data_IF_615916966724
#
_entry.id   IF_615916966724
#
_cell.length_a   1.000
_cell.length_b   1.000
_cell.length_c   1.000
_cell.angle_alpha   90.00
_cell.angle_beta   90.00
_cell.angle_gamma   90.00
#
_symmetry.space_group_name_H-M   'P 1'
#
loop_
_entity.id
_entity.type
_entity.pdbx_description
1 polymer ?
#
# COMPACT_ATOMS: atom_id res chain seq x y z
N UNK A 1 30.97 12.50 87.48
CA UNK A 1 30.79 13.17 86.06
C UNK A 1 31.57 12.90 84.85
N UNK A 2 30.83 12.31 83.94
CA UNK A 2 31.55 11.51 83.37
C UNK A 2 31.61 12.26 81.85
N UNK A 3 32.62 12.59 81.08
CA UNK A 3 32.70 12.72 79.10
C UNK A 3 32.00 11.92 78.54
N UNK A 4 31.50 12.39 77.37
CA UNK A 4 31.10 11.19 76.23
C UNK A 4 32.48 10.70 75.33
N UNK A 5 32.57 9.63 74.09
CA UNK A 5 33.28 9.36 73.32
C UNK A 5 32.29 9.46 72.52
N UNK A 6 32.46 10.01 70.85
CA UNK A 6 31.67 9.24 70.03
C UNK A 6 31.61 7.88 69.16
N UNK A 7 30.61 7.79 68.69
CA UNK A 7 30.61 5.92 68.39
C UNK A 7 30.57 6.25 66.58
N UNK A 8 31.51 5.85 66.20
CA UNK A 8 31.74 5.34 64.53
C UNK A 8 30.26 4.79 64.31
N UNK A 9 29.44 4.74 63.74
CA UNK A 9 28.49 3.78 62.91
C UNK A 9 29.34 3.65 61.61
N UNK A 10 29.65 2.25 61.56
CA UNK A 10 30.05 1.27 60.66
C UNK A 10 29.21 0.57 60.39
N UNK A 11 28.39 1.25 58.93
CA UNK A 11 27.12 0.75 58.36
C UNK A 11 28.03 -0.58 57.47
N UNK A 12 27.22 -1.43 57.45
CA UNK A 12 27.97 -2.76 57.18
C UNK A 12 27.53 -2.97 55.69
N UNK A 13 26.12 -2.16 55.31
CA UNK A 13 25.53 -2.32 53.71
C UNK A 13 26.24 -1.45 52.41
N UNK A 14 26.85 -0.87 52.88
CA UNK A 14 28.32 -0.45 51.79
C UNK A 14 28.35 -1.59 51.43
N UNK A 15 29.32 -2.16 51.82
CA UNK A 15 30.20 -3.24 51.57
C UNK A 15 29.46 -4.43 50.29
N UNK A 16 28.22 -4.83 50.82
CA UNK A 16 27.49 -5.51 50.09
C UNK A 16 27.24 -5.45 48.64
N UNK A 17 26.70 -4.03 49.02
CA UNK A 17 26.17 -3.35 47.72
C UNK A 17 27.34 -3.21 46.73
N UNK A 18 28.48 -2.75 46.77
CA UNK A 18 29.45 -2.75 46.22
C UNK A 18 29.80 -4.58 45.80
N UNK A 19 29.75 -5.11 46.94
CA UNK A 19 30.33 -6.89 46.29
C UNK A 19 29.52 -7.13 45.23
N UNK A 20 27.82 -6.75 45.60
CA UNK A 20 26.80 -7.63 44.62
C UNK A 20 27.09 -6.68 43.37
N UNK A 21 27.42 -5.37 43.01
CA UNK A 21 27.51 -4.70 41.96
C UNK A 21 29.07 -5.40 41.17
N UNK A 22 29.83 -6.13 41.59
CA UNK A 22 31.60 -6.89 41.53
C UNK A 22 31.44 -8.01 40.86
N UNK A 23 30.50 -8.59 41.40
CA UNK A 23 29.80 -10.02 40.94
C UNK A 23 28.75 -10.01 39.72
N UNK A 24 27.84 -8.95 39.45
CA UNK A 24 27.38 -8.59 38.29
C UNK A 24 28.23 -8.00 36.88
N UNK A 25 29.09 -7.32 37.50
CA UNK A 25 29.90 -6.53 36.64
C UNK A 25 31.27 -8.17 36.19
N UNK A 26 31.20 -9.22 37.01
CA UNK A 26 32.14 -10.04 36.53
C UNK A 26 31.20 -11.38 36.08
N UNK A 27 29.66 -11.19 35.87
CA UNK A 27 28.92 -12.41 35.24
C UNK A 27 28.46 -11.71 33.62
N UNK A 28 28.39 -10.31 33.75
CA UNK A 28 28.30 -9.82 32.46
C UNK A 28 29.72 -9.60 31.66
N UNK A 29 30.95 -9.83 32.11
CA UNK A 29 31.92 -10.07 31.55
C UNK A 29 32.00 -11.30 31.26
N UNK A 30 31.60 -12.03 31.88
CA UNK A 30 31.89 -13.83 31.62
C UNK A 30 30.90 -14.17 30.11
N UNK A 31 30.00 -13.47 30.73
CA UNK A 31 28.57 -14.03 29.37
C UNK A 31 28.91 -13.08 28.30
N UNK A 32 29.64 -11.76 28.27
CA UNK A 32 30.22 -10.76 26.84
C UNK A 32 31.67 -11.70 26.10
N UNK A 33 32.55 -12.62 27.44
CA UNK A 33 33.22 -13.07 26.89
C UNK A 33 33.13 -14.55 26.26
N UNK A 34 31.90 -15.21 26.74
CA UNK A 34 31.29 -16.47 25.86
C UNK A 34 30.60 -16.15 24.56
N UNK A 35 30.46 -14.72 24.37
CA UNK A 35 30.02 -14.36 23.17
C UNK A 35 30.47 -14.21 22.15
N UNK A 36 32.11 -14.16 22.73
CA UNK A 36 33.38 -13.91 21.30
C UNK A 36 34.61 -15.11 20.81
N UNK A 37 33.64 -16.18 21.11
CA UNK A 37 34.26 -17.24 19.86
C UNK A 37 33.25 -18.21 19.50
N UNK A 38 33.09 -18.26 18.14
CA UNK A 38 33.16 -19.19 17.63
C UNK A 38 32.66 -18.36 15.46
N UNK A 39 34.32 -18.46 15.20
CA UNK A 39 34.16 -18.02 14.19
C UNK A 39 35.33 -19.32 14.03
N UNK A 40 35.38 -20.67 13.14
CA UNK A 40 36.29 -21.36 12.47
C UNK A 40 35.70 -22.75 12.41
N UNK A 41 36.22 -23.10 11.48
CA UNK A 41 35.23 -23.69 10.03
C UNK A 41 35.19 -25.45 9.99
N UNK A 42 33.88 -25.74 10.45
CA UNK A 42 33.19 -27.19 10.14
C UNK A 42 33.37 -27.59 8.75
N UNK A 43 34.06 -28.34 8.32
CA UNK A 43 34.46 -29.05 7.25
C UNK A 43 33.04 -30.25 7.48
N UNK A 44 31.82 -29.85 7.11
CA UNK A 44 30.80 -30.75 6.57
C UNK A 44 30.18 -30.65 5.87
N UNK A 45 30.35 -32.28 4.57
CA UNK A 45 29.76 -32.22 3.62
C UNK A 45 28.52 -32.14 3.95
N UNK A 46 27.28 -31.46 4.05
CA UNK A 46 26.15 -31.08 4.07
C UNK A 46 26.40 -30.75 2.40
N UNK A 47 25.60 -30.89 1.66
CA UNK A 47 25.33 -30.15 0.51
C UNK A 47 24.66 -29.07 0.74
N UNK A 48 25.36 -28.03 0.09
CA UNK A 48 24.62 -26.74 0.50
C UNK A 48 23.94 -26.69 -1.23
N UNK A 49 22.85 -26.80 -0.84
CA UNK A 49 21.65 -26.80 -2.33
C UNK A 49 21.87 -25.46 -2.07
N UNK A 50 22.79 -24.78 -2.85
CA UNK A 50 22.40 -23.52 -3.21
C UNK A 50 20.99 -22.85 -3.56
N UNK A 51 20.42 -22.38 -2.86
CA UNK A 51 19.35 -21.76 -3.60
C UNK A 51 19.45 -20.95 -4.86
N UNK A 52 18.93 -21.96 -5.75
CA UNK A 52 19.02 -21.49 -7.10
C UNK A 52 18.71 -20.15 -7.10
N UNK A 53 19.70 -18.73 -7.69
CA UNK A 53 19.60 -17.41 -8.19
C UNK A 53 17.61 -17.31 -8.56
N UNK A 54 17.66 -16.49 -8.65
CA UNK A 54 16.01 -16.12 -8.80
C UNK A 54 15.83 -16.61 -10.23
N UNK A 55 16.59 -17.04 -11.28
CA UNK A 55 16.36 -17.27 -12.71
C UNK A 55 14.43 -17.82 -13.28
N UNK A 56 13.53 -18.22 -11.97
CA UNK A 56 12.65 -18.20 -12.83
C UNK A 56 11.41 -16.74 -12.68
N UNK A 57 11.86 -15.98 -11.90
CA UNK A 57 11.60 -14.55 -12.46
C UNK A 57 12.02 -13.59 -13.28
N UNK A 58 11.61 -12.77 -14.31
CA UNK A 58 12.12 -12.21 -15.30
C UNK A 58 12.90 -11.31 -14.66
N UNK A 59 14.29 -11.29 -15.24
CA UNK A 59 14.96 -10.03 -14.88
C UNK A 59 14.50 -8.87 -15.58
N UNK A 60 14.71 -8.05 -14.59
CA UNK A 60 13.83 -6.88 -14.59
C UNK A 60 14.44 -5.54 -15.00
N UNK A 61 14.81 -5.45 -16.24
CA UNK A 61 15.40 -3.51 -16.55
C UNK A 61 14.58 -2.45 -16.49
N UNK A 62 15.07 -1.43 -15.60
CA UNK A 62 14.32 0.32 -15.80
C UNK A 62 14.03 0.22 -17.77
N UNK A 63 12.96 0.62 -18.03
CA UNK A 63 12.60 1.45 -19.41
C UNK A 63 13.15 2.44 -19.54
N UNK A 64 13.32 2.90 -20.95
CA UNK A 64 13.95 4.27 -20.91
C UNK A 64 12.06 5.15 -21.73
N UNK A 65 11.93 6.31 -20.85
CA UNK A 65 11.04 7.35 -21.17
C UNK A 65 11.37 7.51 -22.52
N UNK A 66 10.04 7.92 -23.46
CA UNK A 66 10.39 8.77 -24.66
C UNK A 66 10.77 10.25 -24.14
N UNK A 67 11.14 10.55 -25.69
CA UNK A 67 11.24 12.05 -25.19
C UNK A 67 10.88 12.95 -24.14
N UNK A 68 10.58 13.99 -24.20
CA UNK A 68 9.89 15.40 -23.43
C UNK A 68 8.92 16.09 -24.64
N UNK A 69 7.87 15.71 -24.19
CA UNK A 69 6.92 16.17 -25.62
C UNK A 69 6.43 14.85 -26.72
N UNK A 70 6.50 13.85 -26.45
CA UNK A 70 6.33 12.57 -27.04
C UNK A 70 4.91 12.17 -26.38
N UNK A 71 4.18 11.61 -27.58
CA UNK A 71 2.87 11.44 -26.88
C UNK A 71 3.09 9.54 -26.72
N UNK A 72 2.22 9.18 -24.95
CA UNK A 72 2.41 7.47 -25.00
C UNK A 72 0.90 7.25 -25.28
N UNK A 73 0.60 5.84 -26.17
CA UNK A 73 -0.91 5.45 -26.41
C UNK A 73 -1.10 4.51 -24.71
N UNK A 74 -2.21 4.96 -24.32
CA UNK A 74 -2.73 4.74 -22.93
C UNK A 74 -4.08 3.94 -23.25
N UNK A 75 -3.97 2.78 -22.16
CA UNK A 75 -5.15 1.79 -22.25
C UNK A 75 -5.76 1.97 -20.68
N UNK A 76 -6.78 2.17 -20.53
CA UNK A 76 -7.99 2.13 -19.31
C UNK A 76 -8.54 0.49 -19.19
N UNK A 77 -8.26 -0.18 -18.56
CA UNK A 77 -8.54 -1.99 -18.51
C UNK A 77 -9.68 -1.96 -17.36
N UNK A 78 -11.06 -1.95 -17.19
CA UNK A 78 -11.80 -1.49 -16.30
C UNK A 78 -12.73 -3.17 -16.21
N UNK A 79 -12.62 -3.94 -14.94
CA UNK A 79 -13.75 -4.89 -14.84
C UNK A 79 -15.36 -4.31 -14.15
N UNK A 80 -16.53 -4.69 -14.66
CA UNK A 80 -17.34 -3.41 -13.90
C UNK A 80 -18.66 -4.80 -14.11
N UNK A 81 -19.68 -4.79 -12.83
CA UNK A 81 -20.87 -5.54 -13.13
C UNK A 81 -21.50 -4.76 -14.15
N UNK A 82 -22.88 -5.15 -14.87
CA UNK A 82 -23.89 -4.44 -15.98
C UNK A 82 -24.25 -3.47 -15.14
N UNK A 83 -24.28 -3.80 -13.91
CA UNK A 83 -25.66 -2.53 -13.06
C UNK A 83 -24.40 -1.39 -12.43
N UNK A 84 -23.25 -1.50 -12.40
CA UNK A 84 -22.05 -0.18 -12.28
C UNK A 84 -22.40 0.92 -13.49
N UNK A 85 -22.33 2.28 -13.12
CA UNK A 85 -22.15 3.33 -14.28
C UNK A 85 -20.55 3.74 -14.37
N UNK A 86 -20.39 3.42 -15.53
CA UNK A 86 -18.91 4.25 -15.90
C UNK A 86 -18.82 5.14 -17.11
N UNK A 87 -19.80 5.73 -16.95
CA UNK A 87 -20.08 6.83 -18.13
C UNK A 87 -19.30 7.90 -17.75
N UNK A 88 -18.59 8.49 -16.34
CA UNK A 88 -17.64 9.21 -16.25
C UNK A 88 -16.72 9.32 -16.46
N UNK A 89 -15.60 7.91 -17.48
CA UNK A 89 -14.42 7.65 -17.79
C UNK A 89 -14.68 8.53 -19.56
N UNK A 90 -15.26 8.28 -20.48
CA UNK A 90 -15.51 9.27 -21.62
C UNK A 90 -15.67 10.85 -21.24
N UNK A 91 -16.12 11.27 -19.81
CA UNK A 91 -16.72 12.37 -19.67
C UNK A 91 -15.24 13.20 -18.95
N UNK A 92 -14.73 12.50 -18.36
CA UNK A 92 -13.25 13.18 -17.15
C UNK A 92 -11.84 12.46 -17.46
N UNK A 93 -11.97 11.68 -18.46
CA UNK A 93 -10.77 10.81 -18.66
C UNK A 93 -10.17 11.18 -19.89
N UNK A 94 -8.86 11.91 -20.29
CA UNK A 94 -8.54 12.07 -21.31
C UNK A 94 -7.41 11.28 -21.66
N UNK A 95 -7.38 11.18 -23.18
CA UNK A 95 -5.90 10.96 -24.12
C UNK A 95 -5.90 9.01 -23.62
N UNK A 96 -7.20 8.39 -23.28
CA UNK A 96 -6.89 6.92 -23.30
C UNK A 96 -8.21 6.13 -23.81
N UNK A 97 -7.55 5.00 -24.06
CA UNK A 97 -8.23 4.06 -25.10
C UNK A 97 -9.16 3.10 -24.11
N UNK A 98 -10.56 3.07 -23.99
CA UNK A 98 -11.38 2.23 -22.88
C UNK A 98 -11.69 0.33 -23.01
N UNK A 99 -10.74 0.21 -22.12
CA UNK A 99 -10.91 -1.67 -22.39
C UNK A 99 -12.04 -1.91 -21.31
N UNK A 100 -13.64 -1.79 -21.45
CA UNK A 100 -14.58 -2.22 -20.61
C UNK A 100 -14.85 -3.22 -20.66
N UNK A 101 -14.42 -4.44 -19.37
CA UNK A 101 -15.14 -5.79 -19.51
C UNK A 101 -16.34 -5.93 -18.92
N UNK A 102 -17.93 -6.24 -19.30
CA UNK A 102 -18.57 -6.28 -18.28
C UNK A 102 -19.04 -8.23 -18.00
N UNK A 103 -18.55 -8.71 -16.51
CA UNK A 103 -18.05 -9.79 -15.83
C UNK A 103 -19.52 -10.41 -15.96
N UNK A 104 -20.61 -9.91 -15.91
CA UNK A 104 -21.63 -10.72 -15.44
C UNK A 104 -22.56 -10.72 -16.76
N UNK A 105 -21.92 -10.70 -17.80
CA UNK A 105 -22.45 -10.68 -18.81
C UNK A 105 -22.41 -11.16 -20.14
N UNK A 106 -22.68 -12.35 -20.73
CA UNK A 106 -21.88 -12.95 -21.60
C UNK A 106 -22.07 -12.59 -23.05
N UNK A 107 -23.10 -11.96 -22.96
CA UNK A 107 -23.18 -11.25 -24.61
C UNK A 107 -22.72 -9.97 -24.76
N UNK A 108 -21.87 -9.23 -23.19
CA UNK A 108 -21.12 -7.95 -23.88
C UNK A 108 -19.84 -8.56 -24.41
N UNK A 109 -19.55 -7.20 -25.54
CA UNK A 109 -18.92 -7.34 -26.66
C UNK A 109 -17.12 -7.65 -25.83
N UNK A 110 -16.96 -7.19 -24.80
CA UNK A 110 -15.96 -7.22 -24.06
C UNK A 110 -16.44 -8.12 -22.65
N UNK A 111 -16.43 -9.27 -22.24
CA UNK A 111 -16.26 -9.98 -21.19
C UNK A 111 -15.07 -11.23 -21.50
N UNK A 112 -14.61 -11.43 -20.43
CA UNK A 112 -13.94 -12.54 -19.78
C UNK A 112 -14.39 -14.48 -20.16
N UNK A 113 -13.52 -14.57 -20.28
CA UNK A 113 -13.79 -15.89 -20.16
C UNK A 113 -14.90 -17.11 -18.56
N UNK A 114 -14.24 -16.24 -18.02
CA UNK A 114 -15.64 -16.85 -16.70
C UNK A 114 -15.40 -15.73 -15.64
N UNK A 115 -16.54 -15.43 -14.91
CA UNK A 115 -16.76 -14.54 -14.08
C UNK A 115 -15.69 -14.98 -12.64
N UNK A 116 -14.69 -15.32 -12.47
CA UNK A 116 -13.98 -16.32 -11.34
C UNK A 116 -12.50 -14.97 -10.89
N UNK A 117 -12.24 -14.84 -10.04
CA UNK A 117 -10.93 -14.41 -9.25
C UNK A 117 -11.01 -13.05 -9.36
N UNK A 118 -12.34 -12.44 -9.25
CA UNK A 118 -12.85 -10.70 -9.54
C UNK A 118 -11.84 -10.31 -11.05
N UNK A 119 -11.21 -9.13 -10.75
CA UNK A 119 -10.79 -8.02 -11.53
C UNK A 119 -9.83 -8.78 -12.50
N UNK A 120 -8.76 -9.86 -11.64
CA UNK A 120 -7.87 -10.85 -12.23
C UNK A 120 -7.82 -11.13 -13.58
N UNK A 121 -9.09 -12.07 -13.62
CA UNK A 121 -9.63 -12.66 -14.90
C UNK A 121 -9.51 -11.46 -16.22
N UNK A 122 -10.13 -10.46 -15.90
CA UNK A 122 -10.23 -9.27 -16.86
C UNK A 122 -9.01 -9.18 -16.80
N UNK A 123 -7.76 -9.11 -16.16
CA UNK A 123 -6.61 -8.42 -16.52
C UNK A 123 -5.47 -8.69 -17.22
N UNK A 124 -5.55 -10.37 -16.58
CA UNK A 124 -4.82 -11.64 -17.51
C UNK A 124 -5.71 -11.82 -19.11
N UNK A 125 -6.77 -11.73 -18.95
CA UNK A 125 -7.79 -11.68 -20.53
C UNK A 125 -7.05 -10.64 -21.67
N UNK A 126 -7.10 -9.16 -20.88
CA UNK A 126 -6.57 -8.17 -22.01
C UNK A 126 -5.15 -8.26 -21.94
N UNK A 127 -4.03 -8.71 -21.45
CA UNK A 127 -2.87 -8.96 -21.82
C UNK A 127 -2.45 -10.39 -22.46
N UNK A 128 -3.49 -11.16 -22.53
CA UNK A 128 -3.59 -12.19 -23.63
C UNK A 128 -4.04 -11.85 -24.75
N UNK A 129 -5.47 -11.31 -24.93
CA UNK A 129 -5.95 -11.31 -26.07
C UNK A 129 -5.00 -9.77 -27.23
N UNK A 130 -4.32 -9.31 -25.91
CA UNK A 130 -3.62 -8.16 -26.88
C UNK A 130 -2.14 -7.85 -26.85
N UNK A 131 -1.68 -9.19 -26.42
CA UNK A 131 -0.33 -9.81 -26.30
C UNK A 131 0.77 -8.71 -27.43
N UNK A 132 0.15 -8.62 -28.43
CA UNK A 132 0.83 -8.64 -29.98
C UNK A 132 1.02 -7.07 -29.97
N UNK A 133 0.01 -6.28 -29.52
CA UNK A 133 -0.44 -4.71 -30.12
C UNK A 133 -1.13 -4.18 -28.49
N UNK A 134 -0.28 -4.48 -27.53
CA UNK A 134 -0.23 -3.72 -25.93
C UNK A 134 0.21 -2.33 -26.80
N UNK A 135 -0.77 -1.51 -25.71
CA UNK A 135 -0.10 0.34 -25.74
C UNK A 135 0.85 0.47 -24.88
N UNK A 136 0.99 1.52 -24.88
CA UNK A 136 2.72 2.16 -24.33
C UNK A 136 2.36 1.92 -22.71
N UNK A 137 1.34 2.33 -22.36
CA UNK A 137 1.18 2.31 -20.67
C UNK A 137 -0.83 1.67 -21.04
N UNK A 138 -0.51 0.64 -20.00
CA UNK A 138 -1.41 0.16 -19.44
C UNK A 138 -2.20 0.32 -18.04
N UNK A 139 -3.50 0.71 -17.65
CA UNK A 139 -4.11 1.21 -16.77
C UNK A 139 -5.08 0.12 -16.11
N UNK A 140 -4.65 -0.79 -15.00
CA UNK A 140 -5.68 -1.43 -14.67
C UNK A 140 -6.16 -1.03 -13.51
N UNK A 141 -7.70 -1.08 -13.36
CA UNK A 141 -8.10 -0.14 -12.41
C UNK A 141 -10.15 -0.47 -11.71
N UNK A 142 -10.25 -0.22 -10.60
CA UNK A 142 -11.62 -0.72 -10.23
C UNK A 142 -12.51 0.17 -11.34
N UNK A 143 -13.54 0.35 -11.60
CA UNK A 143 -15.35 1.07 -12.28
C UNK A 143 -15.20 2.15 -11.51
N UNK A 144 -15.09 2.32 -10.05
CA UNK A 144 -15.97 3.55 -9.31
C UNK A 144 -15.15 4.58 -9.65
N UNK A 145 -15.91 5.70 -9.82
CA UNK A 145 -15.32 7.08 -9.79
C UNK A 145 -14.46 7.63 -9.06
N UNK A 146 -15.39 8.08 -7.90
CA UNK A 146 -15.15 7.89 -6.04
C UNK A 146 -14.78 6.57 -5.54
N UNK A 147 -13.71 6.67 -4.71
CA UNK A 147 -13.39 5.15 -4.11
C UNK A 147 -12.51 5.63 -3.10
N UNK A 148 -12.27 4.87 -2.23
CA UNK A 148 -11.37 5.05 -0.87
C UNK A 148 -10.15 4.04 -1.44
N UNK A 149 -10.14 3.45 -2.55
CA UNK A 149 -8.54 2.44 -3.31
C UNK A 149 -7.97 3.83 -3.90
N UNK A 150 -8.33 5.16 -4.19
CA UNK A 150 -7.83 6.25 -5.10
C UNK A 150 -7.38 6.92 -3.92
N UNK A 151 -6.51 8.30 -4.20
CA UNK A 151 -5.62 9.02 -3.82
C UNK A 151 -6.37 10.14 -2.46
N UNK A 152 -6.01 10.19 -1.59
CA UNK A 152 -7.33 11.27 -1.27
C UNK A 152 -6.37 12.51 -1.20
N UNK A 153 -5.16 13.07 -2.09
CA UNK A 153 -4.92 14.43 -1.96
C UNK A 153 -5.40 14.90 -3.35
N UNK A 154 -6.24 13.72 -4.37
CA UNK A 154 -6.86 13.89 -5.05
C UNK A 154 -8.68 14.24 -5.38
N UNK A 155 -8.52 13.94 -3.92
CA UNK A 155 -10.58 14.08 -3.85
C UNK A 155 -10.77 12.48 -3.94
N UNK A 156 -9.83 11.41 -3.80
CA UNK A 156 -10.49 9.69 -4.14
C UNK A 156 -11.12 9.74 -5.57
N UNK A 157 -10.92 10.79 -6.34
CA UNK A 157 -11.20 10.34 -7.66
C UNK A 157 -10.08 10.16 -8.78
N UNK A 158 -10.95 8.89 -9.66
CA UNK A 158 -10.27 7.82 -10.45
C UNK A 158 -9.84 8.76 -11.77
N UNK A 159 -10.54 9.64 -12.46
CA UNK A 159 -10.48 10.66 -13.63
C UNK A 159 -9.29 11.12 -12.82
N UNK A 160 -8.84 12.53 -11.40
CA UNK A 160 -7.65 12.56 -11.48
C UNK A 160 -6.44 11.56 -11.23
N UNK A 161 -6.55 10.73 -11.11
CA UNK A 161 -5.94 9.52 -10.76
C UNK A 161 -5.21 9.41 -12.33
N UNK A 162 -6.36 8.80 -12.91
CA UNK A 162 -5.61 8.84 -14.52
C UNK A 162 -5.28 9.83 -15.51
N UNK A 163 -6.23 10.85 -15.17
CA UNK A 163 -5.10 12.21 -15.70
C UNK A 163 -3.63 12.53 -15.26
N UNK A 164 -3.43 12.61 -14.07
CA UNK A 164 -2.45 12.69 -13.60
C UNK A 164 -0.99 11.69 -13.73
N UNK A 165 -1.56 10.72 -13.86
CA UNK A 165 -0.35 9.28 -13.75
C UNK A 165 0.69 9.64 -14.74
N UNK A 166 1.77 9.59 -14.48
CA UNK A 166 2.86 9.80 -15.17
C UNK A 166 3.16 8.99 -16.34
N UNK A 167 3.34 8.74 -17.20
CA UNK A 167 3.40 7.81 -18.76
C UNK A 167 4.96 7.37 -18.42
N UNK A 168 5.98 8.54 -18.17
CA UNK A 168 7.36 8.37 -17.95
C UNK A 168 8.00 7.50 -17.33
N UNK A 169 7.32 7.56 -15.84
CA UNK A 169 7.66 7.03 -14.59
C UNK A 169 6.99 5.44 -14.74
N UNK A 170 5.73 4.99 -15.35
CA UNK A 170 5.41 3.74 -15.46
C UNK A 170 6.81 3.10 -16.61
N UNK A 171 6.43 3.72 -17.32
CA UNK A 171 7.59 3.43 -18.77
C UNK A 171 9.13 2.94 -17.76
N UNK A 172 9.57 4.35 -17.17
CA UNK A 172 11.32 3.71 -16.31
C UNK A 172 11.02 3.13 -15.57
N UNK A 173 10.12 2.55 -14.45
CA UNK A 173 10.04 1.79 -13.60
C UNK A 173 9.52 0.61 -13.96
N UNK A 174 8.83 0.41 -15.36
CA UNK A 174 8.12 -0.70 -16.03
C UNK A 174 6.55 -1.71 -14.99
N UNK A 175 6.58 -0.97 -13.81
CA UNK A 175 5.24 -0.89 -13.20
C UNK A 175 5.37 0.12 -11.79
N UNK A 176 3.77 0.21 -11.75
CA UNK A 176 3.60 1.26 -10.66
C UNK A 176 2.34 0.69 -9.86
N UNK A 177 2.20 0.92 -9.13
CA UNK A 177 0.86 0.94 -8.33
C UNK A 177 0.33 2.13 -8.27
N UNK A 178 -1.03 2.44 -8.69
CA UNK A 178 -1.66 3.36 -8.69
C UNK A 178 -2.13 3.70 -7.31
N UNK A 179 -1.66 3.23 -6.22
CA UNK A 179 -2.20 3.41 -5.04
C UNK A 179 -0.57 4.21 -4.22
N UNK A 180 -0.33 4.98 -3.99
CA UNK A 180 0.77 5.60 -3.49
C UNK A 180 0.33 5.57 -1.33
N UNK A 181 -0.58 5.38 -0.69
CA UNK A 181 -0.84 5.25 0.14
C UNK A 181 -0.31 3.88 0.44
N UNK A 182 0.36 3.80 2.11
CA UNK A 182 0.82 2.55 2.14
C UNK A 182 -0.09 2.03 2.70
N UNK A 183 -1.35 2.42 3.93
CA UNK A 183 -2.00 1.51 4.69
C UNK A 183 -3.34 0.81 4.00
N UNK A 184 -3.90 0.13 3.72
CA UNK A 184 -3.07 -1.50 3.81
C UNK A 184 -2.34 -2.21 3.09
N UNK A 185 -1.53 -2.55 3.13
CA UNK A 185 -0.56 -3.50 2.34
C UNK A 185 0.97 -3.21 2.34
N UNK A 186 1.30 -2.16 3.42
CA UNK A 186 2.84 -1.84 3.29
C UNK A 186 3.26 -1.84 4.68
N UNK A 187 4.06 -1.73 5.16
CA UNK A 187 5.03 -2.72 4.74
C UNK A 187 5.03 -4.29 5.33
N UNK A 188 4.12 -4.38 5.71
CA UNK A 188 4.03 -6.01 6.08
C UNK A 188 3.15 -6.32 6.94
N UNK A 189 2.86 -6.79 5.09
CA UNK A 189 1.26 -7.29 4.88
C UNK A 189 0.80 -8.83 5.06
N UNK A 190 1.12 -9.61 3.99
CA UNK A 190 0.85 -10.65 4.08
C UNK A 190 2.08 -12.00 4.83
N UNK A 191 1.85 -12.66 4.98
CA UNK A 191 2.92 -13.84 5.70
C UNK A 191 2.74 -14.95 5.35
N UNK A 192 2.66 -15.54 3.94
CA UNK A 192 2.67 -17.00 3.79
C UNK A 192 3.49 -18.02 4.57
N UNK A 193 1.96 -18.61 4.80
CA UNK A 193 2.52 -19.98 5.57
C UNK A 193 2.08 -19.98 7.50
N UNK A 194 1.29 -19.20 7.36
CA UNK A 194 0.64 -18.32 8.65
C UNK A 194 -0.32 -19.66 8.24
N UNK A 195 -1.43 -20.11 9.62
CA UNK A 195 -2.70 -20.65 10.04
C UNK A 195 -3.20 -20.00 10.71
N UNK A 196 -2.48 -18.86 10.95
CA UNK A 196 -3.70 -17.81 11.98
C UNK A 196 -4.53 -16.85 10.91
N UNK A 197 -6.29 -17.21 11.06
CA UNK A 197 -7.19 -16.74 10.94
C UNK A 197 -7.16 -15.11 10.98
N UNK A 198 -6.78 -14.33 9.94
CA UNK A 198 -7.21 -12.79 10.07
C UNK A 198 -8.66 -12.24 9.09
N UNK A 199 -9.82 -11.81 9.76
CA UNK A 199 -10.65 -11.77 9.39
C UNK A 199 -10.60 -10.50 8.01
N UNK A 200 -9.55 -9.53 8.22
CA UNK A 200 -9.10 -8.61 7.49
C UNK A 200 -8.18 -9.36 5.91
N UNK A 201 -7.56 -10.11 6.44
CA UNK A 201 -6.63 -10.72 5.32
C UNK A 201 -6.72 -12.25 4.94
N UNK A 202 -8.17 -12.48 4.86
CA UNK A 202 -8.65 -13.57 4.39
C UNK A 202 -7.66 -14.67 3.97
N UNK A 203 -6.91 -13.95 2.35
CA UNK A 203 -6.11 -14.87 1.45
C UNK A 203 -4.87 -15.08 2.46
N UNK A 204 -4.74 -14.57 3.84
CA UNK A 204 -3.15 -15.33 3.82
C UNK A 204 -3.18 -17.00 4.17
N UNK A 205 -3.70 -17.15 4.64
CA UNK A 205 -3.63 -19.01 4.84
C UNK A 205 -3.88 -19.27 4.07
N UNK A 206 -4.12 -19.21 2.65
CA UNK A 206 -4.03 -19.72 1.19
C UNK A 206 -3.11 -19.57 0.52
N UNK A 207 -1.98 -18.48 1.06
CA UNK A 207 -0.95 -17.39 -0.14
C UNK A 207 0.04 -18.59 -0.25
N UNK A 208 0.41 -19.89 1.15
CA UNK A 208 1.42 -20.55 0.43
C UNK A 208 1.25 -21.55 -0.71
N UNK A 209 0.11 -22.19 -0.30
CA UNK A 209 -0.12 -23.02 -1.77
C UNK A 209 -0.69 -22.66 -2.59
N UNK A 210 -1.18 -21.25 -3.13
CA UNK A 210 -1.49 -20.48 -4.26
C UNK A 210 -0.03 -20.30 -4.74
N UNK A 211 1.06 -19.97 -3.95
CA UNK A 211 2.45 -19.48 -4.40
C UNK A 211 3.43 -20.59 -4.57
N UNK A 212 3.23 -21.82 -4.74
CA UNK A 212 3.70 -23.07 -5.00
C UNK A 212 3.24 -23.74 -6.19
N UNK A 213 1.51 -23.31 -6.32
CA UNK A 213 1.34 -23.54 -7.71
C UNK A 213 1.13 -22.45 -8.99
N UNK A 214 1.49 -21.84 -8.36
CA UNK A 214 2.06 -20.34 -9.63
C UNK A 214 3.36 -20.30 -9.84
N UNK A 215 4.10 -20.32 -8.75
CA UNK A 215 5.63 -20.21 -8.64
C UNK A 215 6.21 -21.36 -8.06
N UNK A 216 6.23 -22.80 -9.07
CA UNK A 216 6.50 -23.71 -8.54
C UNK A 216 8.33 -23.90 -7.77
N UNK A 217 8.68 -22.96 -8.72
CA UNK A 217 10.33 -23.13 -8.44
C UNK A 217 10.90 -21.97 -7.98
N UNK A 218 10.22 -21.11 -7.05
CA UNK A 218 10.60 -19.94 -6.41
C UNK A 218 10.02 -20.24 -4.99
N UNK A 219 10.60 -19.71 -3.93
CA UNK A 219 10.79 -20.15 -2.25
C UNK A 219 9.54 -19.30 -2.18
N UNK A 220 8.70 -20.04 -1.21
CA UNK A 220 7.60 -18.89 -0.46
C UNK A 220 7.93 -18.05 0.29
N UNK A 221 7.78 -16.45 0.03
CA UNK A 221 8.51 -15.55 1.38
C UNK A 221 7.80 -15.75 2.14
N UNK A 222 8.20 -14.71 3.24
CA UNK A 222 8.08 -14.73 4.12
C UNK A 222 7.67 -13.42 4.80
N UNK A 223 7.30 -12.66 4.10
CA UNK A 223 6.60 -11.36 4.15
C UNK A 223 6.34 -11.18 2.30
N UNK A 224 5.02 -10.87 1.78
CA UNK A 224 4.64 -10.31 0.29
C UNK A 224 3.59 -8.74 0.82
N UNK A 225 4.26 -8.08 0.23
CA UNK A 225 3.81 -6.25 0.48
C UNK A 225 3.92 -5.49 -0.54
N UNK A 226 2.86 -4.64 -0.66
CA UNK A 226 2.64 -3.79 -1.82
C UNK A 226 1.36 -2.89 -1.16
N UNK A 227 1.02 -1.54 -1.35
CA UNK A 227 -0.18 -0.70 -1.39
C UNK A 227 -1.14 -1.60 -1.87
N UNK A 228 -2.26 -2.04 -1.57
CA UNK A 228 -3.49 -2.90 -1.88
C UNK A 228 -3.92 -2.33 -3.20
N UNK A 229 -5.18 -3.12 -3.79
CA UNK A 229 -6.24 -3.35 -4.41
C UNK A 229 -6.43 -3.19 -5.90
N UNK A 230 -5.28 -3.85 -6.42
CA UNK A 230 -5.03 -4.23 -7.61
C UNK A 230 -4.85 -3.69 -8.98
N UNK A 231 -5.02 -1.92 -8.14
CA UNK A 231 -4.90 -1.24 -9.29
C UNK A 231 -3.56 -0.70 -9.62
N UNK A 232 -3.04 -0.90 -10.76
CA UNK A 232 -1.43 -0.67 -11.55
C UNK A 232 -1.45 0.07 -12.97
N UNK A 233 -0.62 0.51 -13.18
CA UNK A 233 0.00 0.56 -14.58
C UNK A 233 0.67 -0.02 -14.88
N UNK A 234 1.38 -0.61 -15.89
CA UNK A 234 2.44 -1.06 -16.45
C UNK A 234 2.85 -1.08 -17.74
N UNK A 235 4.41 -0.30 -17.96
CA UNK A 235 4.45 -0.24 -19.37
C UNK A 235 4.56 -1.49 -20.84
N UNK A 236 4.40 -1.31 -22.00
CA UNK A 236 4.25 -2.22 -23.22
C UNK A 236 5.67 -2.92 -22.66
N UNK A 237 6.74 -2.36 -23.10
CA UNK A 237 8.30 -3.14 -22.70
C UNK A 237 8.11 -3.99 -21.34
N UNK A 238 7.59 -3.51 -20.37
CA UNK A 238 7.46 -4.73 -19.02
C UNK A 238 6.28 -5.55 -19.11
N UNK A 239 5.19 -5.38 -19.63
CA UNK A 239 4.27 -6.66 -20.05
C UNK A 239 4.41 -7.62 -21.08
N UNK A 240 5.67 -7.07 -21.91
CA UNK A 240 6.23 -8.20 -22.86
C UNK A 240 7.14 -8.85 -22.57
N UNK A 241 8.25 -8.09 -21.83
CA UNK A 241 8.79 -9.41 -21.01
C UNK A 241 8.80 -10.33 -20.40
N UNK A 242 7.57 -10.42 -20.13
CA UNK A 242 6.86 -12.10 -19.96
C UNK A 242 6.26 -12.85 -20.29
N UNK A 243 6.77 -13.85 -21.22
CA UNK A 243 5.94 -14.52 -22.22
C UNK A 243 4.39 -14.47 -22.10
N UNK A 244 3.42 -14.73 -22.98
CA UNK A 244 2.22 -15.05 -23.31
C UNK A 244 1.89 -15.97 -22.69
N UNK A 245 2.49 -16.75 -22.69
CA UNK A 245 2.68 -18.31 -22.19
C UNK A 245 2.26 -18.30 -20.83
N UNK A 246 2.90 -17.50 -19.92
CA UNK A 246 2.58 -16.86 -18.60
C UNK A 246 1.53 -16.62 -18.06
N UNK A 247 1.16 -15.48 -18.64
CA UNK A 247 -0.54 -15.07 -18.79
C UNK A 247 -1.35 -16.56 -18.61
N UNK A 248 -1.34 -16.93 -19.83
CA UNK A 248 -1.92 -18.29 -19.78
C UNK A 248 -2.09 -19.05 -18.98
N UNK A 249 -0.89 -18.98 -18.54
CA UNK A 249 -0.53 -20.28 -17.38
C UNK A 249 -1.59 -19.66 -16.12
N UNK A 250 -1.04 -18.31 -15.79
CA UNK A 250 -1.83 -17.47 -14.75
C UNK A 250 -3.36 -17.61 -14.72
N UNK A 251 -3.80 -17.05 -16.02
CA UNK A 251 -5.39 -17.54 -16.32
C UNK A 251 -5.89 -18.66 -15.69
N UNK A 252 -4.90 -19.58 -16.32
CA UNK A 252 -5.79 -21.09 -16.18
C UNK A 252 -5.69 -21.85 -14.68
N UNK A 253 -4.50 -21.07 -14.23
CA UNK A 253 -4.30 -21.22 -12.29
C UNK A 253 -5.90 -20.59 -12.08
N UNK A 254 -6.19 -19.39 -12.24
CA UNK A 254 -7.42 -19.11 -11.46
C UNK A 254 -8.55 -20.12 -12.29
N UNK A 255 -8.32 -20.28 -13.56
CA UNK A 255 -9.75 -21.11 -14.21
C UNK A 255 -9.78 -22.89 -13.22
N UNK A 256 -8.60 -23.34 -12.56
CA UNK A 256 -8.57 -24.39 -12.20
C UNK A 256 -8.69 -24.83 -10.86
N UNK A 257 -8.59 -23.82 -10.48
CA UNK A 257 -8.29 -23.21 -8.35
C UNK A 257 -9.73 -23.69 -7.76
N UNK A 258 -9.52 -24.17 -6.60
CA UNK A 258 -10.35 -24.47 -6.02
C UNK A 258 -10.82 -23.23 -4.66
N UNK A 259 -10.31 -22.47 -4.87
CA UNK A 259 -10.27 -21.03 -4.20
C UNK A 259 -11.72 -20.68 -4.41
N UNK A 260 -12.32 -20.33 -3.72
CA UNK A 260 -13.46 -18.91 -3.67
C UNK A 260 -13.38 -17.33 -4.89
N UNK A 261 -14.06 -17.33 -5.31
CA UNK A 261 -13.16 -15.76 -6.40
C UNK A 261 -12.97 -14.97 -5.76
N UNK A 262 -13.29 -14.26 -4.37
CA UNK A 262 -13.10 -13.54 -3.23
C UNK A 262 -11.59 -13.50 -2.94
N UNK A 263 -11.51 -14.92 -2.65
CA UNK A 263 -9.88 -15.37 -2.71
C UNK A 263 -8.85 -15.23 -3.16
N UNK A 264 -9.39 -16.25 -4.70
CA UNK A 264 -8.19 -16.23 -5.80
C UNK A 264 -7.89 -15.15 -6.11
N UNK A 265 -8.81 -14.01 -6.22
CA UNK A 265 -8.82 -12.54 -6.86
C UNK A 265 -7.75 -11.85 -5.36
N UNK A 266 -8.07 -11.80 -4.23
CA UNK A 266 -7.45 -11.39 -3.19
C UNK A 266 -5.46 -11.76 -2.95
N UNK A 267 -5.55 -13.15 -3.56
CA UNK A 267 -3.95 -13.45 -3.70
C UNK A 267 -3.52 -13.07 -5.19
N UNK A 268 -4.24 -12.62 -6.11
CA UNK A 268 -3.59 -11.94 -7.32
C UNK A 268 -3.15 -10.21 -6.89
N UNK A 269 -4.38 -9.67 -5.74
CA UNK A 269 -3.97 -8.50 -5.45
C UNK A 269 -2.70 -8.45 -5.06
N UNK A 270 -1.83 -8.77 -4.27
CA UNK A 270 -0.37 -9.11 -4.07
C UNK A 270 0.76 -9.85 -4.90
N UNK A 271 0.00 -10.12 -6.16
CA UNK A 271 0.98 -11.41 -6.79
C UNK A 271 1.70 -10.23 -8.09
N UNK A 272 0.95 -8.94 -8.41
CA UNK A 272 0.78 -8.33 -9.65
C UNK A 272 2.32 -7.42 -9.42
N UNK A 273 2.80 -7.13 -7.97
CA UNK A 273 4.26 -6.72 -7.99
C UNK A 273 5.55 -7.68 -8.33
N UNK A 274 4.74 -9.04 -7.71
CA UNK A 274 5.72 -9.86 -7.97
C UNK A 274 6.20 -10.34 -9.89
N UNK A 275 4.85 -10.37 -10.47
CA UNK A 275 5.13 -10.98 -11.58
C UNK A 275 5.67 -9.74 -12.30
N UNK A 276 5.56 -8.39 -12.03
CA UNK A 276 6.18 -7.35 -12.66
C UNK A 276 7.06 -6.68 -12.18
N UNK A 277 7.70 -7.17 -11.07
CA UNK A 277 8.67 -5.86 -10.46
C UNK A 277 9.88 -7.29 -9.70
N UNK A 278 9.49 -8.63 -9.62
CA UNK A 278 10.34 -9.40 -9.19
C UNK A 278 10.36 -9.27 -7.55
N UNK A 279 9.93 -8.73 -7.07
CA UNK A 279 9.87 -7.91 -5.71
C UNK A 279 9.01 -8.27 -5.08
N UNK A 280 9.23 -9.69 -3.84
CA UNK A 280 7.93 -9.62 -2.57
C UNK A 280 7.54 -8.34 -1.96
N UNK A 281 8.39 -7.90 -1.54
CA UNK A 281 7.92 -6.57 -0.99
C UNK A 281 8.12 -5.08 -2.17
N UNK A 282 6.81 -4.72 -2.59
CA UNK A 282 7.14 -3.71 -2.80
C UNK A 282 6.31 -2.17 -2.51
N UNK A 283 7.03 -1.28 -1.74
CA UNK A 283 6.42 -0.42 -1.08
C UNK A 283 7.33 1.22 -1.18
N UNK A 284 7.20 1.60 -2.47
CA UNK A 284 8.29 2.94 -2.52
C UNK A 284 7.64 4.19 -1.36
N UNK A 285 8.82 4.87 -1.37
CA UNK A 285 8.79 5.95 -0.36
C UNK A 285 7.06 7.46 -1.09
N UNK A 286 6.55 7.04 0.06
CA UNK A 286 5.29 7.86 -0.54
C UNK A 286 5.33 8.90 -0.89
N UNK A 287 6.65 9.85 -0.78
CA UNK A 287 6.75 11.61 -1.26
C UNK A 287 7.11 10.90 -2.80
N UNK A 288 7.90 10.00 -3.42
CA UNK A 288 8.15 9.87 -4.57
C UNK A 288 7.39 9.30 -5.17
N UNK A 289 6.57 8.49 -4.88
CA UNK A 289 5.08 7.71 -5.46
C UNK A 289 4.27 9.20 -5.74
N UNK A 290 4.09 10.17 -5.00
CA UNK A 290 2.72 11.39 -5.65
C UNK A 290 3.71 11.96 -5.74
N UNK A 291 5.08 12.31 -5.88
CA UNK A 291 5.78 13.73 -6.30
C UNK A 291 6.07 13.01 -8.47
N UNK A 292 6.82 11.84 -8.43
CA UNK A 292 6.84 11.37 -9.85
C UNK A 292 5.88 10.55 -10.37
N UNK A 293 4.42 10.01 -9.48
CA UNK A 293 3.95 9.60 -10.25
C UNK A 293 2.56 10.47 -10.49
N UNK A 294 2.19 11.62 -10.09
CA UNK A 294 0.95 12.36 -10.55
C UNK A 294 1.50 14.11 -9.87
N UNK A 295 2.61 14.27 -10.30
CA UNK A 295 3.39 15.59 -9.76
C UNK A 295 2.71 16.39 -8.51
N UNK A 296 2.51 15.66 -7.31
CA UNK A 296 1.84 15.75 -6.51
C UNK A 296 3.34 16.04 -5.24
N UNK A 297 4.06 17.10 -5.63
CA UNK A 297 4.94 16.87 -5.11
C UNK A 297 5.53 17.71 -3.56
N UNK A 298 5.44 17.12 -2.20
CA UNK A 298 5.22 17.69 -1.16
C UNK A 298 6.09 18.48 -0.42
N UNK A 299 7.57 18.40 -1.07
CA UNK A 299 8.90 18.56 -1.07
C UNK A 299 9.74 17.39 0.33
N UNK A 300 9.57 16.28 -0.50
CA UNK A 300 10.48 14.78 0.14
C UNK A 300 9.56 14.66 1.50
N UNK A 301 10.37 13.50 1.74
CA UNK A 301 9.35 13.11 3.01
C UNK A 301 8.62 14.07 4.34
N UNK A 302 10.00 14.83 4.95
CA UNK A 302 9.31 15.74 5.73
C UNK A 302 7.78 16.26 5.52
N UNK A 303 7.65 16.68 4.32
CA UNK A 303 6.95 17.24 3.90
C UNK A 303 5.65 16.88 3.57
N UNK A 304 5.40 15.21 3.44
CA UNK A 304 4.68 14.35 3.29
C UNK A 304 3.85 14.10 4.56
N UNK A 305 4.68 13.94 5.56
CA UNK A 305 4.72 13.75 6.37
C UNK A 305 4.20 14.74 7.74
N UNK A 306 4.39 15.84 7.07
CA UNK A 306 3.30 17.23 7.60
C UNK A 306 2.17 17.20 7.02
N UNK A 307 2.07 17.08 6.02
CA UNK A 307 0.83 16.59 5.37
C UNK A 307 -0.28 15.21 5.68
N UNK A 308 0.15 14.18 6.39
CA UNK A 308 -0.21 13.36 6.82
C UNK A 308 -0.73 13.12 7.87
N UNK A 309 0.08 14.17 8.58
CA UNK A 309 -0.09 14.50 10.22
C UNK A 309 -1.45 15.21 9.97
N UNK A 310 -1.69 16.12 9.02
CA UNK A 310 -2.94 17.13 9.58
C UNK A 310 -4.17 16.41 8.71
N UNK A 311 -4.05 15.31 7.62
CA UNK A 311 -4.71 14.30 7.62
C UNK A 311 -5.06 13.92 8.68
N UNK A 312 -4.38 12.97 9.55
CA UNK A 312 -4.71 12.40 10.82
C UNK A 312 -5.39 13.20 12.15
N UNK A 313 -5.29 14.31 11.82
CA UNK A 313 -5.30 15.17 12.66
C UNK A 313 -7.54 15.76 12.43
N UNK A 314 -7.38 16.23 11.34
CA UNK A 314 -8.71 16.18 10.66
C UNK A 314 -9.80 15.34 10.67
N UNK A 315 -9.15 13.48 10.69
CA UNK A 315 -10.13 12.30 10.83
C UNK A 315 -10.15 12.50 11.82
N UNK A 316 -9.66 12.54 13.18
CA UNK A 316 -9.88 12.70 14.53
C UNK A 316 -10.57 13.24 14.91
N UNK A 317 -10.75 15.17 14.38
CA UNK A 317 -11.88 15.72 14.82
C UNK A 317 -13.25 15.25 14.08
N UNK A 318 -13.15 14.40 12.78
CA UNK A 318 -14.37 13.99 12.29
C UNK A 318 -14.86 12.89 12.61
N UNK A 319 -14.24 11.95 13.49
CA UNK A 319 -14.49 10.76 14.58
C UNK A 319 -15.15 11.42 15.69
N UNK A 320 -14.38 12.45 16.17
CA UNK A 320 -15.24 13.03 17.24
C UNK A 320 -16.62 13.71 17.28
N UNK A 321 -16.48 14.43 15.87
CA UNK A 321 -17.84 15.33 15.61
C UNK A 321 -18.60 13.81 15.41
N UNK A 322 -18.86 12.59 14.59
CA UNK A 322 -19.50 11.66 14.92
C UNK A 322 -20.04 11.04 15.86
N UNK A 323 -18.88 10.78 16.77
CA UNK A 323 -19.29 9.83 18.55
C UNK A 323 -20.19 11.42 18.83
N UNK A 324 -20.13 12.60 19.03
CA UNK A 324 -20.76 13.32 19.55
C UNK A 324 -22.80 13.85 18.76
N UNK A 325 -22.39 13.49 17.84
CA UNK A 325 -23.64 13.51 17.21
C UNK A 325 -24.16 11.79 17.12
N UNK A 326 -23.78 10.74 17.58
CA UNK A 326 -24.63 9.41 17.75
C UNK A 326 -25.33 9.84 19.26
N UNK A 327 -24.11 10.66 20.14
CA UNK A 327 -25.06 10.61 21.57
C UNK A 327 -26.04 11.41 21.88
N UNK A 328 -25.81 12.64 21.05
CA UNK A 328 -27.13 12.99 21.16
C UNK A 328 -28.49 12.89 20.55
N UNK A 329 -28.11 12.25 19.14
CA UNK A 329 -29.00 11.05 18.49
C UNK A 329 -29.75 10.16 19.86
N UNK A 330 -28.41 9.69 20.44
CA UNK A 330 -28.92 8.67 21.49
C UNK A 330 -30.07 9.03 22.83
N UNK A 331 -29.88 10.84 22.71
CA UNK A 331 -30.87 11.33 23.80
C UNK A 331 -31.67 11.87 23.25
N UNK A 332 -31.64 11.94 22.18
CA UNK A 332 -33.04 12.48 21.63
C UNK A 332 -34.22 11.38 21.67
N UNK A 333 -33.67 10.09 21.05
CA UNK A 333 -34.52 8.94 20.77
C UNK A 333 -35.03 8.39 22.08
N UNK A 334 -34.44 8.84 23.20
CA UNK A 334 -34.53 8.43 24.84
C UNK A 334 -35.55 9.38 24.99
N UNK A 335 -35.32 10.59 24.90
CA UNK A 335 -36.61 10.91 25.09
C UNK A 335 -38.36 11.05 24.28
N UNK A 336 -37.83 10.48 22.98
CA UNK A 336 -38.67 10.14 22.48
C UNK A 336 -39.49 8.43 22.78
N UNK A 337 -38.76 7.70 23.43
CA UNK A 337 -39.39 6.76 24.09
C UNK A 337 -40.20 7.18 25.66
N UNK A 338 -40.01 8.73 26.21
CA UNK A 338 -40.50 8.47 26.75
C UNK A 338 -39.66 7.99 28.16
N UNK A 339 -38.52 7.79 27.97
CA UNK A 339 -37.48 7.82 29.55
C UNK A 339 -37.73 8.91 30.41
N UNK A 340 -37.83 8.50 31.64
CA UNK A 340 -37.17 9.54 32.79
C UNK A 340 -36.43 10.06 32.78
N UNK A 341 -36.65 11.75 33.09
CA UNK A 341 -35.14 12.72 33.24
C UNK A 341 -34.14 11.81 34.62
N UNK A 342 -34.64 10.81 35.57
CA UNK A 342 -33.58 10.37 35.82
C UNK A 342 -32.58 9.09 35.02
N UNK A 343 -33.53 8.80 34.34
CA UNK A 343 -32.63 7.94 33.42
C UNK A 343 -31.69 8.66 32.47
N UNK A 344 -32.61 9.65 31.54
CA UNK A 344 -31.94 10.63 30.48
C UNK A 344 -30.18 11.20 31.42
N UNK A 345 -30.39 11.95 32.66
CA UNK A 345 -29.35 12.39 33.24
C UNK A 345 -27.83 11.15 33.59
N UNK A 346 -28.26 9.73 33.31
CA UNK A 346 -27.27 9.11 33.84
C UNK A 346 -26.73 8.66 32.53
N UNK A 347 -27.24 8.80 31.27
CA UNK A 347 -26.69 8.94 30.24
C UNK A 347 -25.55 9.65 29.89
N UNK A 348 -24.67 8.98 29.00
CA UNK A 348 -23.38 9.85 28.29
C UNK A 348 -23.87 11.23 27.31
N UNK A 349 -23.76 12.39 27.98
CA UNK A 349 -24.18 13.44 26.83
C UNK A 349 -23.29 14.32 26.61
N UNK A 350 -23.26 14.44 24.80
CA UNK A 350 -22.34 15.74 23.83
C UNK A 350 -22.09 16.62 25.07
N UNK A 351 -20.72 17.01 25.15
CA UNK A 351 -20.35 18.66 25.49
C UNK A 351 -21.05 19.56 24.78
N UNK A 352 -22.17 20.48 25.51
CA UNK A 352 -22.66 21.31 24.69
C UNK A 352 -21.72 22.43 23.62
N UNK A 353 -21.65 23.02 22.42
CA UNK A 353 -21.22 23.65 22.03
C UNK A 353 -19.83 23.34 21.06
N UNK A 354 -19.68 21.42 21.45
CA UNK A 354 -18.17 21.44 21.03
C UNK A 354 -17.93 20.76 19.80
N UNK A 355 -19.29 20.37 18.83
CA UNK A 355 -19.74 19.86 17.47
C UNK A 355 -19.65 21.33 16.65
N UNK A 356 -19.92 22.49 17.42
CA UNK A 356 -19.42 24.00 16.52
C UNK A 356 -17.88 24.29 16.62
N UNK A 357 -17.18 24.01 17.63
CA UNK A 357 -15.67 24.13 17.51
C UNK A 357 -15.26 22.77 16.75
N UNK A 358 -15.96 21.82 16.76
CA UNK A 358 -15.45 20.50 16.01
C UNK A 358 -15.16 21.35 14.70
N UNK A 359 -16.44 21.04 14.03
CA UNK A 359 -16.73 21.90 12.77
C UNK A 359 -15.69 22.64 12.20
N UNK A 360 -15.84 23.72 13.09
CA UNK A 360 -14.90 25.14 12.77
C UNK A 360 -13.56 24.00 12.16
N UNK A 361 -12.86 23.33 13.42
CA UNK A 361 -11.52 22.56 13.34
C UNK A 361 -11.44 22.00 12.04
N UNK A 362 -12.07 21.50 11.84
CA UNK A 362 -11.96 20.75 10.45
C UNK A 362 -12.44 20.93 8.92
N UNK A 363 -13.06 22.21 9.35
CA UNK A 363 -13.35 22.90 7.67
C UNK A 363 -11.78 23.83 7.93
N UNK A 364 -11.31 23.87 8.45
CA UNK A 364 -10.08 25.21 8.58
C UNK A 364 -8.81 23.90 8.10
N UNK A 365 -9.05 22.60 8.79
CA UNK A 365 -7.78 21.48 8.34
C UNK A 365 -7.76 21.35 7.28
N UNK A 366 -9.45 21.47 6.28
CA UNK A 366 -9.94 20.59 4.98
C UNK A 366 -9.11 21.90 3.81
N UNK A 367 -9.52 23.66 4.32
CA UNK A 367 -8.71 24.44 3.26
C UNK A 367 -7.21 24.65 3.22
N UNK A 368 -6.61 24.14 4.41
CA UNK A 368 -5.01 23.94 4.67
C UNK A 368 -4.44 22.80 3.85
N UNK A 369 -4.99 21.40 3.74
CA UNK A 369 -4.95 20.64 3.02
C UNK A 369 -4.68 21.02 1.53
N UNK A 370 -6.49 21.63 1.36
CA UNK A 370 -6.43 21.99 -0.29
C UNK A 370 -5.04 23.19 -0.78
N UNK A 371 -5.12 23.67 0.02
CA UNK A 371 -3.54 24.83 0.10
C UNK A 371 -2.19 23.75 -0.38
N UNK A 372 -2.22 22.63 0.65
CA UNK A 372 -1.05 22.10 0.62
C UNK A 372 -0.62 21.51 -0.81
N UNK A 373 -2.27 20.86 -1.29
CA UNK A 373 -2.26 20.20 -2.25
C UNK A 373 -1.88 20.75 -3.44
N UNK A 374 -2.52 21.85 -3.62
CA UNK A 374 -2.78 22.86 -4.82
C UNK A 374 -1.09 23.43 -4.97
N UNK A 375 0.04 23.34 -4.01
CA UNK A 375 1.51 23.91 -3.85
C UNK A 375 2.16 22.96 -4.75
N UNK A 376 1.65 21.64 -4.24
CA UNK A 376 2.03 19.98 -4.28
C UNK A 376 2.05 20.37 -6.09
N UNK A 377 0.42 20.78 -6.52
CA UNK A 377 0.59 20.15 -8.02
C UNK A 377 1.44 21.37 -8.62
N UNK A 378 1.78 22.58 -8.04
CA UNK A 378 2.44 23.32 -8.72
C UNK A 378 4.01 23.12 -8.79
N UNK A 379 4.45 22.56 -7.41
CA UNK A 379 6.28 22.23 -7.87
C UNK A 379 6.00 20.81 -8.68
N UNK A 380 4.73 19.88 -8.60
CA UNK A 380 4.80 19.21 -9.90
C UNK A 380 5.31 18.97 -11.26
N UNK A 381 4.78 20.37 -11.70
CA UNK A 381 4.92 20.69 -13.28
C UNK A 381 6.57 20.67 -13.42
N UNK A 382 7.52 20.67 -12.83
CA UNK A 382 8.72 21.06 -12.35
C UNK A 382 9.68 19.83 -12.80
N UNK A 383 9.87 18.85 -13.83
CA UNK A 383 10.47 17.61 -13.74
C UNK A 383 11.56 17.68 -13.39
N UNK A 384 12.74 18.60 -13.07
CA UNK A 384 13.91 18.51 -12.22
C UNK A 384 13.08 18.47 -10.47
N UNK A 385 12.64 19.01 -10.43
CA UNK A 385 11.60 18.99 -8.79
C UNK A 385 11.15 17.12 -8.94
N UNK A 386 10.80 16.98 -9.64
CA UNK A 386 10.05 15.66 -9.73
C UNK A 386 11.14 14.25 -9.72
N UNK A 387 12.49 14.43 -10.28
CA UNK A 387 13.68 13.60 -10.80
C UNK A 387 14.20 13.78 -9.00
N UNK A 388 14.51 14.80 -8.51
CA UNK A 388 15.25 15.11 -7.15
C UNK A 388 14.37 14.41 -5.84
N UNK A 389 12.99 14.70 -6.09
CA UNK A 389 11.93 14.05 -4.89
C UNK A 389 12.37 12.15 -5.29
N UNK A 390 12.91 12.02 -6.75
CA UNK A 390 12.60 10.46 -6.83
C UNK A 390 14.30 9.92 -6.81
N UNK A 391 14.99 10.80 -6.45
CA UNK A 391 16.38 10.38 -5.99
C UNK A 391 16.99 10.14 -7.51
N UNK A 392 16.66 10.71 -8.95
CA UNK A 392 17.40 10.77 -10.23
C UNK A 392 18.19 11.66 -10.26
N UNK A 393 19.23 11.35 -11.34
CA UNK A 393 19.75 12.92 -12.02
C UNK A 393 18.71 13.45 -12.72
N UNK A 394 19.12 14.74 -13.14
CA UNK A 394 18.26 15.76 -14.35
C UNK A 394 19.37 16.40 -14.59
N UNK A 395 19.00 16.42 -16.22
CA UNK A 395 19.77 16.99 -17.19
C UNK A 395 19.09 18.29 -17.61
N UNK A 396 19.70 18.97 -18.21
CA UNK A 396 18.60 20.24 -19.21
C UNK A 396 17.76 19.24 -20.20
N UNK A 397 16.82 19.28 -20.43
CA UNK A 397 16.10 18.91 -21.63
C UNK A 397 15.72 17.38 -21.44
N UNK A 398 16.03 17.05 -20.02
CA UNK A 398 14.71 16.49 -19.23
C UNK A 398 13.47 16.14 -19.31
N UNK A 399 12.87 14.97 -19.33
CA UNK A 399 11.41 14.87 -19.02
C UNK A 399 10.85 14.86 -17.66
N UNK A 400 9.55 14.16 -17.72
CA UNK A 400 9.02 14.09 -16.20
C UNK A 400 9.99 12.37 -15.49
#
# INVERSE_FOLDING_TARGET
MFSRPLALLRRPFALLAILAFIVTLICYRQVAKNHSYLTAPWTGNASKQEVPPLEYLPDFSPGVPKPPGSHYSRALIIPRLQKVDVSWISSQVRDVQQFVYVVDDPSAPLHPPVNKGNEAMVYLTFLIDHYDNLPDIMIFMHSHSNSWHNEEPLGFQAAELINRLSSERVTRDGYMNLRCNWGPGCPDWLHPGTDKVDPSKKEEVSLAKAWKEIFPFVEVPTVLSQACCAQFAVSRERARAIPRASYIFYRDWLLRTELKSSISGRVWEYLWQVVFTGKNVFCPAQHTCYCDGYGLCFGGEKGMDEYFKLVRERRRGERELNKWKKLGKVIQEAIEKGLSDDEIQKMEKPEPGRDAVLEREIEDKRQKLAMIVEKAKERGKDPRIRAEEAGREWKEGDGF
#
